data_IF_979616809170
#
_entry.id   IF_979616809170
#
_cell.length_a   1.000
_cell.length_b   1.000
_cell.length_c   1.000
_cell.angle_alpha   90.00
_cell.angle_beta   90.00
_cell.angle_gamma   90.00
#
_symmetry.space_group_name_H-M   'P 1'
#
loop_
_entity.id
_entity.type
_entity.pdbx_description
1 polymer ?
#
# COMPACT_ATOMS: atom_id res chain seq x y z
N UNK A 1 24.90 4.94 -2.98
CA UNK A 1 24.01 5.18 -4.23
C UNK A 1 22.73 4.48 -4.13
N UNK A 2 21.54 5.15 -4.67
CA UNK A 2 20.60 4.44 -4.26
C UNK A 2 20.31 4.55 -5.67
N UNK A 3 20.10 3.13 -5.71
CA UNK A 3 19.66 2.32 -7.31
C UNK A 3 18.57 2.22 -8.00
N UNK A 4 18.42 2.47 -9.50
CA UNK A 4 17.22 2.73 -10.02
C UNK A 4 15.98 2.06 -9.78
N UNK A 5 16.17 1.11 -9.66
CA UNK A 5 15.07 0.16 -9.25
C UNK A 5 14.62 0.59 -7.41
N UNK A 6 15.37 0.66 -6.53
CA UNK A 6 14.75 1.48 -5.17
C UNK A 6 14.07 2.91 -5.71
N UNK A 7 14.57 4.29 -6.48
CA UNK A 7 13.51 5.39 -6.90
C UNK A 7 12.60 4.35 -7.28
N UNK A 8 12.38 3.56 -8.52
CA UNK A 8 10.72 3.26 -8.83
C UNK A 8 10.35 2.67 -8.12
N UNK A 9 10.55 1.80 -6.97
CA UNK A 9 10.08 1.26 -5.88
C UNK A 9 9.33 2.45 -5.21
N UNK A 10 10.16 3.14 -4.37
CA UNK A 10 9.59 4.90 -4.15
C UNK A 10 8.27 5.48 -4.70
N UNK A 11 8.61 5.47 -5.91
CA UNK A 11 7.35 6.05 -6.93
C UNK A 11 6.75 5.56 -6.80
N UNK A 12 6.30 4.20 -7.42
CA UNK A 12 5.61 3.17 -6.93
C UNK A 12 4.68 2.88 -5.72
N UNK A 13 5.54 3.36 -4.46
CA UNK A 13 4.85 3.32 -2.97
C UNK A 13 4.05 4.58 -2.89
N UNK A 14 5.10 5.26 -3.60
CA UNK A 14 4.05 7.00 -3.27
C UNK A 14 2.66 6.92 -3.46
N UNK A 15 2.73 6.68 -5.15
CA UNK A 15 1.48 7.39 -6.03
C UNK A 15 0.32 5.47 -5.08
N UNK A 16 0.53 4.31 -5.01
CA UNK A 16 -0.02 3.49 -4.15
C UNK A 16 -0.68 4.19 -2.78
N UNK A 17 0.12 4.82 -2.66
CA UNK A 17 -0.09 5.20 -0.67
C UNK A 17 -1.12 6.48 -1.42
N UNK A 18 -1.41 7.39 -1.77
CA UNK A 18 -1.90 8.26 -2.55
C UNK A 18 -3.62 7.75 -3.02
N UNK A 19 -3.27 6.86 -3.54
CA UNK A 19 -4.65 6.29 -4.20
C UNK A 19 -5.26 5.29 -2.45
N UNK A 20 -4.70 4.93 -1.42
CA UNK A 20 -5.05 4.25 -0.19
C UNK A 20 -5.61 5.10 0.62
N UNK A 21 -5.20 6.59 0.44
CA UNK A 21 -5.74 7.43 1.21
C UNK A 21 -7.07 8.13 0.48
N UNK A 22 -7.37 7.77 -0.53
CA UNK A 22 -8.33 7.72 -1.44
C UNK A 22 -9.24 7.05 -1.38
N UNK A 23 -9.23 5.74 -0.68
CA UNK A 23 -10.45 4.35 -0.52
C UNK A 23 -10.13 3.47 -2.08
N UNK A 24 -8.79 4.46 -2.65
CA UNK A 24 -8.94 3.35 -3.50
C UNK A 24 -8.28 2.18 -3.93
N UNK A 25 -8.37 1.25 -3.06
CA UNK A 25 -7.66 0.17 -1.98
C UNK A 25 -7.24 -0.91 -3.55
N UNK A 26 -8.17 -1.38 -4.41
CA UNK A 26 -7.86 -1.88 -5.44
C UNK A 26 -6.43 -1.50 -5.99
N UNK A 27 -6.45 -0.35 -6.70
CA UNK A 27 -5.42 0.52 -6.80
C UNK A 27 -4.18 0.06 -6.41
N UNK A 28 -4.26 0.82 -5.20
CA UNK A 28 -3.30 0.90 -4.49
C UNK A 28 -2.63 -0.46 -4.29
N UNK A 29 -3.06 -1.42 -4.35
CA UNK A 29 -3.09 -2.34 -3.59
C UNK A 29 -2.09 -3.20 -5.18
N UNK A 30 -2.51 -2.91 -6.38
CA UNK A 30 -1.40 -3.10 -7.39
C UNK A 30 -0.57 -2.39 -7.51
N UNK A 31 -0.47 -1.26 -7.27
CA UNK A 31 0.91 -0.48 -7.12
C UNK A 31 1.95 -0.82 -6.25
N UNK A 32 1.31 -1.35 -5.10
CA UNK A 32 2.15 -2.12 -3.85
C UNK A 32 2.71 -3.17 -4.31
N UNK A 33 2.28 -4.08 -4.99
CA UNK A 33 2.23 -5.12 -5.96
C UNK A 33 3.78 -5.25 -6.61
N UNK A 34 3.52 -4.56 -8.09
CA UNK A 34 4.82 -4.18 -8.84
C UNK A 34 6.05 -3.17 -7.65
N UNK A 35 5.94 -2.85 -6.35
CA UNK A 35 6.75 -1.81 -5.54
C UNK A 35 7.66 -3.60 -5.00
N UNK A 36 6.69 -4.44 -4.74
CA UNK A 36 7.67 -5.62 -4.34
C UNK A 36 8.23 -6.70 -5.29
N UNK A 37 7.63 -6.61 -6.45
CA UNK A 37 7.98 -6.97 -7.35
C UNK A 37 9.40 -6.80 -8.19
N UNK A 38 10.00 -5.91 -7.98
CA UNK A 38 11.04 -5.03 -8.33
C UNK A 38 11.88 -4.97 -6.95
N UNK A 39 11.81 -4.34 -5.67
CA UNK A 39 12.05 -4.86 -4.72
C UNK A 39 10.97 -5.88 -3.61
N UNK A 40 11.75 -6.74 -3.96
CA UNK A 40 11.15 -8.22 -2.78
C UNK A 40 11.47 -8.06 -1.32
N UNK A 41 12.29 -7.16 -0.97
CA UNK A 41 12.61 -6.81 0.59
C UNK A 41 12.01 -5.56 0.92
N UNK A 42 10.93 -4.74 0.11
CA UNK A 42 10.03 -3.68 0.29
C UNK A 42 8.89 -3.82 1.84
N UNK A 43 9.35 -3.96 2.85
CA UNK A 43 8.63 -4.00 4.29
C UNK A 43 7.73 -3.15 4.32
N UNK A 44 7.93 -1.45 4.04
CA UNK A 44 6.46 -0.59 3.66
C UNK A 44 5.29 -1.41 2.89
N UNK A 45 5.69 -1.66 1.70
CA UNK A 45 4.49 -2.21 0.30
C UNK A 45 4.03 -3.29 0.97
N UNK A 46 4.60 -4.40 1.17
CA UNK A 46 4.31 -5.43 2.13
C UNK A 46 2.83 -5.43 2.67
N UNK A 47 3.58 -4.41 3.48
CA UNK A 47 2.35 -3.78 4.92
C UNK A 47 0.97 -3.19 4.64
N UNK A 48 1.45 -2.44 3.25
CA UNK A 48 0.47 -1.58 3.03
C UNK A 48 -0.54 -2.76 1.96
N UNK A 49 -0.01 -3.95 1.01
CA UNK A 49 -0.77 -5.38 0.35
C UNK A 49 -1.74 -5.38 1.30
N UNK A 50 -1.73 -6.44 2.83
CA UNK A 50 -2.11 -6.16 3.83
C UNK A 50 -3.32 -5.64 4.18
N UNK A 51 -3.15 -4.35 4.42
CA UNK A 51 -3.94 -3.31 4.65
C UNK A 51 -4.73 -3.11 3.40
N UNK A 52 -4.70 -2.91 2.09
CA UNK A 52 -5.50 -2.92 1.34
C UNK A 52 -6.39 -4.29 0.97
N UNK A 53 -5.75 -5.79 0.99
CA UNK A 53 -6.74 -6.77 1.48
C UNK A 53 -7.44 -6.71 2.35
N UNK A 54 -7.57 -6.19 3.58
CA UNK A 54 -7.99 -5.82 4.62
C UNK A 54 -9.51 -5.10 4.42
N UNK A 55 -9.42 -3.92 3.71
CA UNK A 55 -10.11 -2.93 3.73
C UNK A 55 -11.09 -3.00 2.29
N UNK A 56 -10.11 -4.00 1.28
CA UNK A 56 -11.44 -4.20 0.04
C UNK A 56 -12.08 -5.83 0.59
N UNK A 57 -11.72 -6.23 1.68
CA UNK A 57 -12.67 -7.43 2.19
C UNK A 57 -13.86 -6.72 2.69
N UNK A 58 -13.45 -5.97 3.57
CA UNK A 58 -14.29 -4.90 4.62
C UNK A 58 -14.19 -3.51 4.22
N UNK A 59 -14.48 -2.86 3.58
CA UNK A 59 -14.59 -1.71 3.68
C UNK A 59 -14.88 -0.51 4.58
N UNK A 60 -14.08 0.49 4.74
CA UNK A 60 -13.79 1.25 5.43
C UNK A 60 -14.99 2.01 5.74
N UNK A 61 -15.25 2.90 6.96
CA UNK A 61 -16.54 3.95 7.29
C UNK A 61 -16.46 4.70 6.16
N UNK A 62 -17.34 5.61 5.91
CA UNK A 62 -17.35 6.67 4.94
C UNK A 62 -16.51 7.97 4.85
N UNK A 63 -16.65 8.13 6.67
CA UNK A 63 -15.17 9.48 7.34
C UNK A 63 -14.19 8.26 7.93
N UNK A 64 -13.72 7.57 7.22
CA UNK A 64 -12.44 6.93 7.55
C UNK A 64 -11.43 7.82 7.43
N UNK A 65 -10.73 7.55 7.81
CA UNK A 65 -9.45 9.13 8.10
C UNK A 65 -7.75 8.73 7.63
N UNK A 66 -7.97 7.20 7.17
CA UNK A 66 -6.69 7.20 6.78
C UNK A 66 -5.92 6.06 7.41
N UNK A 67 -6.63 5.90 8.58
CA UNK A 67 -5.92 4.93 10.06
C UNK A 67 -6.12 3.78 9.84
N UNK A 68 -5.56 3.03 10.06
CA UNK A 68 -5.38 1.12 9.79
C UNK A 68 -5.29 0.76 11.65
N UNK A 69 -6.36 0.54 11.98
CA UNK A 69 -6.61 0.49 13.49
C UNK A 69 -6.11 -1.28 12.99
N UNK A 70 -4.98 -1.62 13.92
CA UNK A 70 -4.41 -3.15 14.49
C UNK A 70 -5.64 -3.26 15.01
N UNK A 71 -6.32 -4.38 15.07
CA UNK A 71 -7.24 -5.28 16.42
C UNK A 71 -5.83 -6.31 17.01
N UNK A 72 -5.56 -5.50 17.45
CA UNK A 72 -4.55 -6.72 18.13
C UNK A 72 -5.39 -8.28 19.23
N UNK A 73 -5.51 -9.01 19.04
CA UNK A 73 -6.49 -9.95 19.61
C UNK A 73 -5.56 -10.54 20.97
#
# INVERSE_FOLDING_TARGET
MVTESFKQTLKLYDEGLALYKNRKFKEAWELFKKAVEITPNDGPSKKYIGRCEAFIANPPPEDWDGVFEMKTK
#
